data_IF_374652359267
#
_entry.id   IF_374652359267
#
_cell.length_a   1.000
_cell.length_b   1.000
_cell.length_c   1.000
_cell.angle_alpha   90.00
_cell.angle_beta   90.00
_cell.angle_gamma   90.00
#
_symmetry.space_group_name_H-M   'P 1'
#
loop_
_entity.id
_entity.type
_entity.pdbx_description
1 polymer ?
#
# COMPACT_ATOMS: atom_id res chain seq x y z
N UNK A 1 9.35 33.07 -1.56
CA UNK A 1 9.44 31.44 -1.02
C UNK A 1 10.09 31.38 -0.03
N UNK A 2 11.06 32.01 0.57
CA UNK A 2 11.24 32.33 1.95
C UNK A 2 10.56 33.26 3.38
N UNK A 3 9.15 33.86 2.48
CA UNK A 3 8.24 34.53 3.36
C UNK A 3 7.72 32.88 4.36
N UNK A 4 7.48 33.16 6.06
CA UNK A 4 7.07 32.13 6.54
C UNK A 4 5.74 31.49 6.11
N UNK A 5 4.79 31.93 6.08
CA UNK A 5 2.96 31.74 5.07
C UNK A 5 3.47 30.66 3.64
N UNK A 6 4.88 31.05 2.93
CA UNK A 6 4.96 30.17 1.78
C UNK A 6 6.12 28.86 2.21
N UNK A 7 6.65 29.19 3.23
CA UNK A 7 8.13 28.43 2.95
C UNK A 7 8.01 26.90 3.56
N UNK A 8 8.22 25.71 2.78
CA UNK A 8 7.93 24.81 3.57
C UNK A 8 6.69 24.19 2.58
N UNK A 9 5.76 24.27 2.24
CA UNK A 9 4.17 24.26 1.51
C UNK A 9 4.20 23.50 -0.32
N UNK A 10 4.46 22.71 0.12
CA UNK A 10 4.21 21.82 -1.80
C UNK A 10 5.51 21.78 -1.87
N UNK A 11 5.72 21.49 -3.45
CA UNK A 11 6.84 20.94 -4.45
C UNK A 11 7.94 22.25 -4.58
N UNK A 12 8.98 22.83 -4.34
CA UNK A 12 9.99 23.88 -4.47
C UNK A 12 9.85 24.25 -5.80
N UNK A 13 9.56 22.94 -7.16
CA UNK A 13 9.71 23.19 -8.74
C UNK A 13 8.25 23.70 -8.87
N UNK A 14 7.33 23.15 -8.54
CA UNK A 14 5.80 24.06 -8.94
C UNK A 14 5.93 25.53 -8.32
N UNK A 15 6.46 25.61 -6.90
CA UNK A 15 6.43 27.30 -6.78
C UNK A 15 7.51 27.94 -7.73
N UNK A 16 8.49 27.70 -8.15
CA UNK A 16 9.22 28.35 -8.64
C UNK A 16 8.67 28.41 -10.59
N UNK A 17 7.61 27.38 -11.08
CA UNK A 17 7.39 27.51 -12.22
C UNK A 17 6.04 28.29 -11.89
N UNK A 18 5.71 28.68 -11.03
CA UNK A 18 4.39 29.59 -10.75
C UNK A 18 5.34 30.31 -10.53
N UNK A 19 6.12 31.63 -9.70
CA UNK A 19 6.85 32.08 -9.77
C UNK A 19 7.18 32.62 -11.22
N UNK A 20 7.78 32.49 -11.83
CA UNK A 20 8.63 32.36 -13.12
C UNK A 20 7.55 32.79 -14.06
N UNK A 21 6.31 32.42 -14.29
CA UNK A 21 4.90 32.71 -15.11
C UNK A 21 4.28 33.88 -14.76
N UNK A 22 4.18 34.03 -13.05
CA UNK A 22 3.69 34.91 -12.57
C UNK A 22 4.89 36.40 -12.91
N UNK A 23 6.03 36.66 -12.92
CA UNK A 23 6.86 37.37 -13.28
C UNK A 23 7.25 38.03 -14.58
N UNK A 24 7.46 36.71 -15.75
CA UNK A 24 7.98 36.75 -17.00
C UNK A 24 6.99 36.66 -17.75
N UNK A 25 6.11 36.06 -17.46
CA UNK A 25 4.97 35.38 -18.63
C UNK A 25 5.03 34.02 -19.73
N UNK A 26 6.41 33.87 -19.05
CA UNK A 26 6.96 32.79 -20.19
C UNK A 26 6.66 31.47 -19.15
N UNK A 27 5.79 30.52 -20.41
CA UNK A 27 5.23 29.44 -19.74
C UNK A 27 7.13 27.94 -19.97
N UNK A 28 7.29 28.13 -18.53
CA UNK A 28 8.54 27.25 -18.33
C UNK A 28 7.83 25.78 -17.94
N UNK A 29 8.24 24.44 -18.24
CA UNK A 29 7.72 23.10 -18.20
C UNK A 29 8.87 22.78 -17.23
N UNK A 30 7.66 21.50 -16.72
CA UNK A 30 8.71 20.99 -15.07
C UNK A 30 10.09 20.18 -15.89
N UNK A 31 9.74 19.81 -16.98
CA UNK A 31 11.53 19.11 -17.99
C UNK A 31 12.64 20.47 -18.23
N UNK A 32 12.13 21.42 -18.35
CA UNK A 32 13.40 22.47 -18.35
C UNK A 32 14.25 22.74 -17.21
N UNK A 33 13.83 21.65 -15.95
CA UNK A 33 14.23 21.81 -14.86
C UNK A 33 15.35 20.63 -14.48
N UNK A 34 16.53 20.87 -15.01
CA UNK A 34 17.56 19.56 -15.06
C UNK A 34 18.30 19.37 -13.45
N UNK A 35 17.68 19.39 -12.82
CA UNK A 35 17.86 18.86 -11.18
C UNK A 35 19.43 18.30 -11.46
N UNK A 36 19.34 17.03 -12.24
CA UNK A 36 20.34 16.44 -12.11
C UNK A 36 21.95 17.25 -12.00
N UNK A 37 21.72 18.79 -13.01
CA UNK A 37 23.06 19.50 -13.80
C UNK A 37 22.88 20.64 -11.95
N UNK A 38 22.11 20.53 -10.65
CA UNK A 38 22.57 21.39 -10.20
C UNK A 38 23.95 20.59 -9.15
N UNK A 39 24.89 22.04 -9.02
CA UNK A 39 25.93 21.79 -7.83
C UNK A 39 25.21 21.01 -6.63
N UNK A 40 26.21 20.20 -5.63
CA UNK A 40 25.71 19.09 -4.52
C UNK A 40 25.28 20.32 -3.44
N UNK A 41 26.11 21.18 -3.50
CA UNK A 41 25.69 22.37 -2.29
C UNK A 41 24.73 23.22 -2.52
N UNK A 42 23.59 22.86 -3.26
CA UNK A 42 22.25 23.47 -3.90
C UNK A 42 21.28 22.75 -2.86
N UNK A 43 21.64 22.11 -2.80
CA UNK A 43 20.52 20.65 -2.00
C UNK A 43 20.84 20.61 -0.51
N UNK A 44 19.48 20.49 -0.25
CA UNK A 44 19.62 20.61 1.69
C UNK A 44 20.75 19.47 2.21
N UNK A 45 21.45 19.76 3.03
CA UNK A 45 22.52 18.90 4.09
C UNK A 45 21.71 18.77 5.52
N UNK A 46 21.42 17.49 5.82
CA UNK A 46 20.69 16.78 7.04
C UNK A 46 22.36 16.84 8.29
N UNK A 47 22.04 17.47 9.43
CA UNK A 47 22.70 17.21 10.33
C UNK A 47 22.02 16.80 11.71
N UNK A 48 22.36 16.18 11.95
CA UNK A 48 21.43 15.23 13.44
C UNK A 48 22.63 15.62 14.34
N UNK A 49 22.13 15.79 15.24
CA UNK A 49 22.71 16.39 16.90
C UNK A 49 21.97 15.53 17.36
N UNK A 50 22.68 15.39 19.31
CA UNK A 50 22.13 14.87 20.18
C UNK A 50 22.19 16.12 21.07
N UNK A 51 21.51 15.78 22.65
CA UNK A 51 21.20 16.71 23.42
C UNK A 51 22.24 17.53 24.11
N UNK A 52 23.42 17.42 23.43
CA UNK A 52 24.62 17.90 23.70
C UNK A 52 25.23 18.54 22.65
N UNK A 53 24.62 18.61 21.64
CA UNK A 53 24.93 19.47 20.27
C UNK A 53 26.20 18.86 19.39
N UNK A 54 26.59 17.20 19.99
CA UNK A 54 27.30 16.49 19.35
C UNK A 54 26.83 16.33 17.85
N UNK A 55 27.28 15.99 16.70
CA UNK A 55 26.84 15.08 15.52
C UNK A 55 27.11 13.82 15.21
N UNK A 56 25.69 13.41 15.47
CA UNK A 56 25.64 11.78 15.01
C UNK A 56 25.33 11.38 13.54
N UNK A 57 25.28 12.38 12.81
CA UNK A 57 25.56 11.92 11.56
C UNK A 57 25.03 13.27 10.54
N UNK A 58 25.10 13.10 9.50
CA UNK A 58 25.36 14.15 8.29
C UNK A 58 24.81 13.35 6.87
N UNK A 59 24.70 14.16 6.04
CA UNK A 59 24.01 13.62 5.04
C UNK A 59 23.03 14.66 3.90
N UNK A 60 22.96 14.46 2.68
CA UNK A 60 22.01 15.06 1.94
C UNK A 60 20.78 13.98 1.64
N UNK A 61 21.36 12.72 2.16
CA UNK A 61 20.34 11.84 1.80
C UNK A 61 19.44 11.56 3.48
N UNK A 62 17.96 12.02 3.51
CA UNK A 62 17.71 11.70 4.23
C UNK A 62 17.33 10.64 5.24
N UNK A 63 16.76 10.12 3.97
CA UNK A 63 16.06 8.28 4.31
C UNK A 63 17.18 7.38 4.58
N UNK A 64 18.40 7.64 4.12
CA UNK A 64 19.82 6.50 4.37
C UNK A 64 19.75 7.27 5.82
N UNK A 65 20.08 9.09 5.95
CA UNK A 65 20.37 9.04 7.23
C UNK A 65 19.87 8.58 8.68
N UNK A 66 17.74 8.41 7.85
CA UNK A 66 17.27 7.80 9.27
C UNK A 66 17.11 6.19 8.98
N UNK A 67 17.74 5.78 8.10
CA UNK A 67 17.74 4.32 8.11
C UNK A 67 18.89 3.61 9.38
N UNK A 68 20.42 4.46 8.84
CA UNK A 68 21.70 4.30 9.86
C UNK A 68 21.06 4.76 11.26
N UNK A 69 20.84 5.66 11.49
CA UNK A 69 20.51 5.96 12.96
C UNK A 69 19.26 5.61 13.33
N UNK A 70 18.09 4.78 12.58
CA UNK A 70 16.98 4.49 12.96
C UNK A 70 17.30 3.04 13.71
N UNK A 71 17.94 2.37 13.42
CA UNK A 71 18.80 1.02 13.87
C UNK A 71 19.49 1.44 15.53
N UNK A 72 20.13 2.21 15.47
CA UNK A 72 20.64 2.63 16.67
C UNK A 72 20.10 3.67 17.58
N UNK A 73 19.02 3.99 17.45
CA UNK A 73 17.55 4.79 18.02
C UNK A 73 17.03 3.99 18.90
N UNK A 74 16.44 2.73 18.01
CA UNK A 74 15.67 1.74 18.38
C UNK A 74 16.26 0.80 19.67
N UNK A 75 17.84 0.31 19.35
CA UNK A 75 18.64 -0.13 20.51
C UNK A 75 18.62 0.89 21.94
N UNK A 76 19.02 1.99 21.91
CA UNK A 76 18.99 3.43 22.87
C UNK A 76 17.77 3.66 23.49
N UNK A 77 16.56 3.26 22.89
CA UNK A 77 15.60 3.79 23.39
C UNK A 77 14.93 2.43 24.16
N UNK A 78 14.96 1.02 23.40
CA UNK A 78 14.94 -0.44 24.00
C UNK A 78 15.43 -0.25 25.64
N UNK A 79 16.78 0.15 25.71
CA UNK A 79 17.33 -0.09 27.23
C UNK A 79 17.23 1.25 27.94
N UNK A 80 16.47 2.27 27.56
CA UNK A 80 16.01 3.83 28.31
C UNK A 80 14.75 3.17 28.60
N UNK A 81 13.84 2.31 28.09
CA UNK A 81 12.72 1.43 28.39
C UNK A 81 12.69 1.07 29.37
N UNK A 82 13.74 -0.04 29.49
CA UNK A 82 14.16 -0.94 30.62
C UNK A 82 14.74 -0.45 31.82
N UNK A 83 15.89 0.76 31.64
CA UNK A 83 15.78 0.95 32.59
C UNK A 83 14.98 2.09 33.70
N UNK A 84 13.58 2.57 32.65
CA UNK A 84 12.59 3.57 33.48
C UNK A 84 11.72 2.12 33.81
N UNK A 85 11.47 1.70 34.01
CA UNK A 85 10.78 0.00 34.16
C UNK A 85 11.14 -0.23 36.10
N UNK A 86 12.36 -0.01 36.30
CA UNK A 86 12.60 -0.51 38.04
C UNK A 86 12.27 0.64 38.46
N UNK A 87 10.90 0.99 38.94
CA UNK A 87 10.70 1.68 40.29
C UNK A 87 9.53 1.45 41.05
N UNK A 88 9.85 0.96 42.07
CA UNK A 88 8.37 0.37 42.57
C UNK A 88 7.56 1.40 43.33
N UNK A 89 6.05 1.58 43.09
CA UNK A 89 5.53 2.22 43.77
C UNK A 89 6.01 2.65 45.38
N UNK A 90 5.54 3.94 45.90
CA UNK A 90 5.21 4.71 47.36
C UNK A 90 4.74 5.80 47.47
N UNK A 91 3.34 5.43 47.88
CA UNK A 91 2.36 6.10 48.41
C UNK A 91 2.68 7.50 48.91
N UNK A 92 1.86 8.23 48.83
CA UNK A 92 1.71 9.79 48.75
C UNK A 92 1.90 10.63 51.01
N UNK A 93 3.01 11.78 50.48
CA UNK A 93 2.47 12.77 51.72
C UNK A 93 2.96 13.80 51.34
N UNK A 94 1.59 14.51 51.96
CA UNK A 94 1.80 16.10 51.74
C UNK A 94 3.14 16.62 52.54
N UNK A 95 3.19 17.89 51.60
CA UNK A 95 3.23 18.94 51.83
C UNK A 95 3.88 20.55 51.63
N UNK A 96 3.39 21.52 51.10
CA UNK A 96 4.34 22.58 51.33
C UNK A 96 5.28 23.30 49.90
N UNK A 97 4.56 24.27 49.43
CA UNK A 97 5.09 25.54 48.70
C UNK A 97 5.98 26.08 49.58
N UNK A 98 7.28 27.01 49.87
CA UNK A 98 7.14 27.89 49.08
C UNK A 98 7.52 28.95 48.12
N UNK A 99 6.85 30.44 47.88
CA UNK A 99 7.76 31.08 46.85
C UNK A 99 8.61 31.69 47.21
N UNK A 100 9.51 31.63 45.92
CA UNK A 100 10.60 32.61 46.63
C UNK A 100 10.33 33.94 45.14
N UNK A 101 10.41 34.87 45.00
CA UNK A 101 10.88 36.54 44.22
C UNK A 101 11.75 36.15 43.40
N UNK A 102 12.07 36.38 42.08
CA UNK A 102 12.93 37.81 41.50
C UNK A 102 14.22 37.69 42.10
N UNK A 103 15.47 37.43 40.74
CA UNK A 103 16.51 38.67 40.30
C UNK A 103 16.77 38.32 38.97
N UNK A 104 16.30 39.27 38.31
CA UNK A 104 16.74 40.02 37.17
C UNK A 104 18.63 40.25 36.98
N UNK A 105 19.28 39.37 35.98
CA UNK A 105 19.97 39.84 35.67
C UNK A 105 20.12 39.87 33.82
N UNK A 106 20.42 40.93 33.59
CA UNK A 106 20.40 41.01 31.68
C UNK A 106 21.85 40.90 31.37
N UNK A 107 21.94 39.99 30.34
CA UNK A 107 23.04 39.79 29.29
C UNK A 107 22.63 39.29 27.94
N UNK A 108 22.55 39.97 26.68
CA UNK A 108 21.76 39.69 25.67
C UNK A 108 22.61 39.08 24.85
N UNK A 109 21.87 38.00 24.13
CA UNK A 109 22.23 37.34 22.69
C UNK A 109 20.83 36.53 22.32
N UNK A 110 20.85 37.36 20.88
CA UNK A 110 19.30 36.86 20.50
C UNK A 110 18.24 35.50 20.52
N UNK A 111 17.65 35.61 20.85
CA UNK A 111 16.76 34.81 21.05
C UNK A 111 15.95 34.22 19.51
N UNK A 112 16.40 33.13 19.03
CA UNK A 112 15.54 32.54 18.24
C UNK A 112 14.20 32.37 19.26
N UNK A 113 13.23 32.58 17.95
CA UNK A 113 11.96 32.07 18.67
C UNK A 113 11.80 30.60 19.08
N UNK A 114 11.49 30.02 20.27
CA UNK A 114 10.98 28.48 20.53
C UNK A 114 9.93 28.13 19.25
N UNK A 115 10.29 27.34 18.25
CA UNK A 115 9.16 26.73 17.58
C UNK A 115 8.09 26.16 18.69
N UNK A 116 7.07 26.52 18.37
CA UNK A 116 5.84 26.07 19.28
C UNK A 116 5.76 24.26 19.27
N UNK A 117 6.28 23.81 20.44
CA UNK A 117 5.61 22.23 20.55
C UNK A 117 4.20 22.05 20.92
N UNK A 118 3.59 21.85 19.77
CA UNK A 118 2.23 21.27 19.36
C UNK A 118 2.84 20.13 20.06
N UNK A 119 2.31 19.95 21.90
CA UNK A 119 1.90 18.86 22.65
C UNK A 119 0.48 18.33 22.18
N UNK A 120 0.48 17.40 21.13
CA UNK A 120 -0.49 16.44 20.96
C UNK A 120 -0.91 16.01 22.03
N UNK A 121 -1.87 15.60 23.00
CA UNK A 121 -2.65 15.20 23.74
C UNK A 121 -1.97 13.29 23.84
N UNK A 122 -1.23 12.49 24.48
CA UNK A 122 -0.26 11.31 24.12
C UNK A 122 -1.18 10.49 24.29
N UNK A 123 -2.63 10.65 24.43
CA UNK A 123 -3.34 9.39 25.05
C UNK A 123 -4.65 9.37 24.68
N UNK A 124 -4.28 8.69 23.68
CA UNK A 124 -5.47 7.76 23.25
C UNK A 124 -6.46 7.03 23.55
N UNK A 125 -7.53 7.00 24.62
CA UNK A 125 -8.09 5.52 25.30
C UNK A 125 -8.30 4.40 24.93
N UNK A 126 -7.64 3.25 24.96
CA UNK A 126 -7.03 1.89 25.05
C UNK A 126 -8.47 1.25 24.16
N UNK A 127 -9.16 1.66 24.72
CA UNK A 127 -10.51 1.22 23.68
C UNK A 127 -11.71 2.32 23.64
N UNK A 128 -11.06 3.07 22.87
CA UNK A 128 -12.12 4.29 22.17
C UNK A 128 -12.56 3.50 20.81
N UNK A 129 -13.85 3.56 20.74
CA UNK A 129 -14.63 2.98 19.61
C UNK A 129 -15.14 4.79 18.69
N UNK A 130 -14.64 4.84 17.21
CA UNK A 130 -14.90 5.48 16.65
C UNK A 130 -16.02 4.97 15.46
N UNK A 131 -16.59 5.73 14.96
CA UNK A 131 -17.28 5.48 14.17
C UNK A 131 -17.31 7.08 12.59
N UNK A 132 -16.89 7.76 13.52
CA UNK A 132 -16.51 9.22 12.35
C UNK A 132 -14.87 9.35 12.68
N UNK A 133 -14.23 10.43 12.17
CA UNK A 133 -13.08 11.31 12.36
C UNK A 133 -13.25 12.02 13.96
N UNK A 134 -13.30 11.80 14.62
CA UNK A 134 -13.22 12.66 15.66
C UNK A 134 -11.98 12.37 16.87
N UNK A 135 -10.65 12.02 16.74
CA UNK A 135 -9.59 11.50 17.24
C UNK A 135 -8.18 12.18 16.50
N UNK A 136 -8.60 13.34 16.06
CA UNK A 136 -7.68 14.03 15.78
C UNK A 136 -6.92 13.51 14.42
N UNK A 137 -5.83 14.41 14.15
CA UNK A 137 -4.65 13.77 13.22
C UNK A 137 -3.67 12.72 13.72
N UNK A 138 -3.23 11.79 12.90
CA UNK A 138 -2.63 10.48 13.55
C UNK A 138 -0.95 11.06 13.25
N UNK A 139 -0.38 10.95 14.21
CA UNK A 139 1.67 11.36 14.50
C UNK A 139 1.67 9.99 13.45
N UNK A 140 3.00 9.94 12.77
CA UNK A 140 3.90 8.86 12.25
C UNK A 140 4.34 7.98 13.41
N UNK A 141 4.38 8.29 14.92
CA UNK A 141 5.24 7.69 15.85
C UNK A 141 3.73 8.07 16.79
N UNK A 142 3.57 6.86 17.69
CA UNK A 142 2.88 7.20 18.91
C UNK A 142 3.24 6.55 20.58
N UNK A 143 3.36 6.98 21.33
CA UNK A 143 3.75 6.06 22.17
C UNK A 143 2.01 5.84 23.01
N UNK A 144 2.56 4.28 23.24
CA UNK A 144 1.35 3.75 24.48
C UNK A 144 1.34 3.10 25.12
N UNK A 145 0.90 3.31 26.51
CA UNK A 145 1.10 2.65 28.07
C UNK A 145 0.41 1.74 28.10
N UNK A 146 0.84 -0.05 27.51
CA UNK A 146 -0.19 -0.77 27.81
C UNK A 146 0.28 -2.06 28.88
N UNK A 147 -0.55 -2.31 29.91
CA UNK A 147 -0.15 -3.43 30.93
C UNK A 147 1.38 -2.75 31.79
N UNK A 148 1.29 -1.44 31.60
CA UNK A 148 2.55 -1.02 33.13
C UNK A 148 4.08 -0.83 31.55
N UNK A 149 3.78 -1.35 30.46
CA UNK A 149 4.93 -1.06 29.66
C UNK A 149 4.77 -0.18 28.26
N UNK A 150 5.73 1.02 28.13
CA UNK A 150 5.92 2.28 27.25
C UNK A 150 5.92 1.42 26.40
N UNK A 151 5.14 1.21 25.34
CA UNK A 151 5.53 1.05 23.33
C UNK A 151 5.20 2.21 22.66
N UNK A 152 6.55 2.33 21.64
CA UNK A 152 6.19 3.13 20.95
C UNK A 152 6.37 2.69 19.35
N UNK A 153 5.34 3.04 18.59
CA UNK A 153 5.12 2.36 17.29
C UNK A 153 3.97 3.42 16.02
N UNK A 154 3.76 2.72 15.42
CA UNK A 154 3.08 3.05 13.99
C UNK A 154 1.46 3.30 15.01
N UNK A 155 0.66 4.48 14.70
CA UNK A 155 -0.44 4.14 14.81
C UNK A 155 -1.36 3.57 13.79
N UNK A 156 -2.17 3.05 13.70
CA UNK A 156 -3.37 2.63 12.65
C UNK A 156 -4.82 2.14 12.82
N UNK A 157 -5.46 2.85 12.09
CA UNK A 157 -6.64 2.46 12.27
C UNK A 157 -7.09 0.86 12.51
N UNK A 158 -7.83 0.00 13.45
CA UNK A 158 -7.94 -0.83 12.74
C UNK A 158 -9.44 -1.62 12.77
N UNK A 159 -9.96 -2.13 12.20
CA UNK A 159 -11.42 -2.59 11.77
C UNK A 159 -11.59 -3.60 13.42
N UNK A 160 -13.12 -2.82 13.53
CA UNK A 160 -13.88 -3.80 14.76
C UNK A 160 -14.96 -3.80 14.64
N UNK A 161 -15.91 -3.93 13.26
CA UNK A 161 -16.84 -4.48 13.52
C UNK A 161 -17.73 -2.97 12.63
N UNK A 162 -18.30 -2.66 14.00
CA UNK A 162 -19.50 -1.43 13.81
C UNK A 162 -18.54 -0.14 14.15
N UNK A 163 -17.60 0.01 14.34
CA UNK A 163 -16.40 1.13 14.24
C UNK A 163 -14.60 0.66 14.24
N UNK A 164 -14.36 1.73 14.22
CA UNK A 164 -12.97 1.37 14.05
C UNK A 164 -12.27 1.79 15.75
N UNK A 165 -10.90 1.40 16.14
CA UNK A 165 -10.10 1.40 16.94
C UNK A 165 -8.84 2.19 16.86
N UNK A 166 -7.87 2.12 17.33
CA UNK A 166 -7.11 2.77 17.25
C UNK A 166 -5.74 2.12 17.63
N UNK A 167 -4.86 1.43 17.25
CA UNK A 167 -3.72 0.58 18.03
C UNK A 167 -2.36 1.07 17.35
N UNK A 168 -1.36 0.64 18.17
CA UNK A 168 0.10 0.93 17.85
C UNK A 168 0.78 -0.38 17.42
N UNK A 169 1.37 -0.55 16.61
CA UNK A 169 2.60 -1.73 15.65
C UNK A 169 3.95 -1.56 15.85
N UNK A 170 4.59 -2.36 16.15
CA UNK A 170 6.38 -2.10 15.60
C UNK A 170 6.60 -2.29 14.65
N UNK A 171 6.20 -2.83 13.25
CA UNK A 171 6.42 -2.94 12.23
C UNK A 171 5.24 -2.31 11.63
N UNK A 172 5.91 -0.88 10.63
CA UNK A 172 5.51 0.05 9.88
C UNK A 172 4.29 -0.72 8.39
N UNK A 173 4.94 -1.75 8.07
CA UNK A 173 4.32 -2.19 6.88
C UNK A 173 2.73 -2.84 7.03
N UNK A 174 2.87 -3.70 8.55
CA UNK A 174 1.59 -4.30 9.13
C UNK A 174 1.07 -2.91 9.70
N UNK A 175 1.46 -2.09 10.26
CA UNK A 175 0.42 -0.87 10.77
C UNK A 175 -0.21 -0.27 9.32
N UNK A 176 0.49 0.09 8.48
CA UNK A 176 0.00 0.55 7.28
C UNK A 176 -1.14 -0.36 6.36
N UNK A 177 -1.26 -1.59 6.78
CA UNK A 177 -2.33 -2.24 6.32
C UNK A 177 -3.33 -2.56 7.07
N UNK A 178 -3.51 -3.07 8.14
CA UNK A 178 -4.12 -2.21 9.34
C UNK A 178 -4.83 -1.31 8.86
N UNK A 179 -4.20 -0.28 9.01
CA UNK A 179 -4.24 1.36 8.70
C UNK A 179 -5.72 1.22 7.67
N UNK A 180 -4.94 0.90 6.46
CA UNK A 180 -5.93 0.96 5.30
C UNK A 180 -7.23 0.19 4.85
N UNK A 181 -7.07 -0.75 6.31
CA UNK A 181 -8.39 -1.83 6.22
C UNK A 181 -9.50 -1.13 7.25
N UNK A 182 -8.91 -0.45 8.39
CA UNK A 182 -9.57 0.16 9.13
C UNK A 182 -10.41 2.01 8.61
N UNK A 183 -9.66 2.29 7.71
CA UNK A 183 -9.89 3.47 6.88
C UNK A 183 -11.33 3.00 6.01
N UNK A 184 -10.82 2.05 5.52
CA UNK A 184 -11.95 1.71 4.72
C UNK A 184 -13.60 1.01 5.19
N UNK A 185 -13.06 0.66 6.83
CA UNK A 185 -14.25 0.48 7.23
C UNK A 185 -14.75 1.72 8.03
N UNK A 186 -13.76 2.56 8.19
CA UNK A 186 -14.70 4.06 8.69
C UNK A 186 -15.27 5.01 7.83
N UNK A 187 -14.78 4.62 6.39
CA UNK A 187 -15.81 5.05 4.54
C UNK A 187 -16.92 4.21 5.34
N UNK A 188 -16.83 3.07 4.97
CA UNK A 188 -18.33 2.22 5.21
C UNK A 188 -19.64 2.73 6.05
N UNK A 189 -19.03 3.10 7.23
CA UNK A 189 -19.78 3.90 8.35
C UNK A 189 -20.60 4.90 8.02
N UNK A 190 -19.90 5.76 6.91
CA UNK A 190 -19.88 7.06 6.17
C UNK A 190 -21.27 6.96 5.47
N UNK A 191 -20.97 6.06 4.89
CA UNK A 191 -21.66 5.59 3.19
C UNK A 191 -22.93 4.17 3.28
N UNK A 192 -23.38 4.17 4.75
CA UNK A 192 -23.73 3.13 4.86
C UNK A 192 -25.20 2.64 3.72
N UNK A 193 -25.76 3.40 3.44
CA UNK A 193 -27.25 3.51 2.58
C UNK A 193 -26.84 3.33 1.14
N UNK A 194 -25.74 3.95 0.61
CA UNK A 194 -24.76 3.93 -0.55
C UNK A 194 -24.27 2.50 -0.64
N UNK A 195 -23.74 2.09 0.55
CA UNK A 195 -23.21 0.35 0.14
C UNK A 195 -25.00 -0.63 0.31
N UNK A 196 -25.57 -0.20 0.69
CA UNK A 196 -26.75 -0.62 1.04
C UNK A 196 -28.03 -0.76 -0.63
N UNK A 197 -27.45 0.14 -1.01
CA UNK A 197 -28.38 0.30 -1.97
C UNK A 197 -27.01 -0.41 -3.54
N UNK A 198 -26.08 -0.12 -3.39
CA UNK A 198 -24.71 -0.83 -4.27
C UNK A 198 -24.76 -2.43 -4.37
N UNK A 199 -25.10 -3.41 -3.15
CA UNK A 199 -25.26 -4.65 -2.46
C UNK A 199 -26.22 -5.30 -3.72
N UNK A 200 -27.60 -4.38 -3.85
CA UNK A 200 -28.57 -4.68 -4.42
C UNK A 200 -28.20 -4.68 -5.82
N UNK A 201 -27.69 -3.67 -6.06
CA UNK A 201 -27.71 -3.20 -7.71
C UNK A 201 -26.67 -3.26 -8.56
N UNK A 202 -25.91 -4.64 -7.80
CA UNK A 202 -24.59 -4.86 -8.87
C UNK A 202 -25.23 -5.37 -10.60
N UNK A 203 -24.61 -4.64 -11.57
CA UNK A 203 -25.02 -5.53 -12.69
C UNK A 203 -24.59 -6.98 -12.84
N UNK A 204 -25.41 -7.91 -13.62
CA UNK A 204 -25.40 -8.99 -13.69
C UNK A 204 -24.51 -9.83 -12.75
N UNK A 205 -25.37 -9.66 -11.50
CA UNK A 205 -24.30 -10.85 -10.35
C UNK A 205 -25.18 -11.99 -10.38
N UNK A 206 -26.51 -12.00 -10.57
CA UNK A 206 -26.80 -13.85 -10.30
C UNK A 206 -26.22 -14.70 -11.48
N UNK A 207 -25.33 -13.44 -13.10
CA UNK A 207 -24.88 -14.74 -14.27
C UNK A 207 -23.36 -14.76 -13.65
N UNK A 208 -22.79 -13.68 -12.99
CA UNK A 208 -21.80 -13.95 -12.13
C UNK A 208 -21.21 -14.98 -11.40
N UNK A 209 -22.55 -14.69 -10.20
CA UNK A 209 -22.59 -16.11 -9.44
C UNK A 209 -23.09 -17.23 -9.84
N UNK A 210 -23.14 -17.65 -10.98
CA UNK A 210 -23.50 -18.79 -11.63
C UNK A 210 -22.19 -19.63 -12.34
N UNK A 211 -21.73 -18.49 -12.83
CA UNK A 211 -19.84 -18.73 -13.26
C UNK A 211 -19.07 -18.64 -12.16
N UNK A 212 -19.13 -18.62 -10.86
CA UNK A 212 -18.42 -18.28 -9.31
C UNK A 212 -18.70 -19.48 -8.55
N UNK A 213 -20.33 -20.37 -8.95
CA UNK A 213 -20.02 -21.59 -7.74
C UNK A 213 -18.86 -22.28 -7.75
N UNK A 214 -18.16 -22.88 -8.83
CA UNK A 214 -16.80 -23.52 -8.12
C UNK A 214 -15.64 -23.01 -7.34
N UNK A 215 -15.74 -21.38 -6.94
CA UNK A 215 -14.99 -21.13 -6.56
C UNK A 215 -15.24 -20.09 -4.81
N UNK A 216 -16.78 -20.48 -4.83
CA UNK A 216 -17.26 -19.77 -4.21
C UNK A 216 -18.83 -19.11 -4.04
N UNK A 217 -19.21 -18.34 -3.02
CA UNK A 217 -20.59 -18.07 -2.87
C UNK A 217 -20.99 -16.74 -3.44
N UNK A 218 -22.38 -16.67 -3.66
CA UNK A 218 -22.62 -14.87 -4.81
C UNK A 218 -21.92 -13.98 -3.88
N UNK A 219 -22.53 -13.95 -2.17
CA UNK A 219 -22.25 -13.19 -0.81
C UNK A 219 -20.62 -13.04 -1.23
N UNK A 220 -19.80 -13.78 -0.96
CA UNK A 220 -18.44 -13.87 -1.15
C UNK A 220 -18.11 -13.01 -2.35
N UNK A 221 -18.32 -13.31 -3.93
CA UNK A 221 -18.15 -12.44 -4.79
C UNK A 221 -18.90 -10.91 -4.58
N UNK A 222 -20.06 -10.80 -3.70
CA UNK A 222 -20.57 -9.50 -4.03
C UNK A 222 -19.44 -8.57 -2.81
N UNK A 223 -19.44 -9.12 -2.17
CA UNK A 223 -18.49 -8.13 -1.54
C UNK A 223 -17.35 -7.97 -1.27
N UNK A 224 -16.42 -9.29 -2.69
CA UNK A 224 -14.80 -8.52 -3.06
C UNK A 224 -15.57 -7.28 -4.53
N UNK A 225 -16.16 -7.28 -5.08
CA UNK A 225 -16.74 -6.45 -5.59
C UNK A 225 -16.75 -5.13 -5.07
N UNK A 226 -17.71 -4.89 -3.99
CA UNK A 226 -17.93 -3.67 -2.74
C UNK A 226 -16.44 -3.48 -2.47
N UNK A 227 -15.81 -4.41 -2.21
CA UNK A 227 -14.86 -3.99 -1.09
C UNK A 227 -13.90 -3.39 -2.28
N UNK A 228 -13.32 -4.20 -3.42
CA UNK A 228 -12.26 -3.20 -4.57
C UNK A 228 -12.94 -1.62 -5.19
N UNK A 229 -14.56 -1.56 -5.12
CA UNK A 229 -14.82 -0.59 -5.29
C UNK A 229 -14.75 0.28 -4.66
N UNK A 230 -14.90 0.05 -3.02
CA UNK A 230 -14.10 0.99 -1.74
C UNK A 230 -12.95 1.40 -2.00
N UNK A 231 -11.98 0.60 -1.75
CA UNK A 231 -11.03 0.62 -1.95
C UNK A 231 -10.10 1.38 -3.21
N UNK A 232 -10.91 1.38 -4.26
CA UNK A 232 -10.69 2.46 -5.89
C UNK A 232 -11.13 4.08 -5.21
N UNK A 233 -12.43 3.74 -4.79
CA UNK A 233 -12.94 5.24 -4.48
C UNK A 233 -12.23 6.00 -3.66
N UNK A 234 -12.09 5.20 -2.17
CA UNK A 234 -11.67 6.07 -1.61
C UNK A 234 -10.40 5.64 -0.59
N UNK A 235 -9.67 5.03 -1.18
CA UNK A 235 -8.08 4.40 -0.51
C UNK A 235 -6.88 4.88 -1.90
N UNK A 236 -7.13 5.51 -2.65
CA UNK A 236 -6.11 6.34 -3.49
C UNK A 236 -4.76 7.16 -2.68
N UNK A 237 -3.58 6.62 -2.76
CA UNK A 237 -2.66 7.79 -2.15
C UNK A 237 -2.53 9.22 -2.85
N UNK A 238 -2.74 10.05 -1.81
CA UNK A 238 -2.18 10.01 -0.13
C UNK A 238 -3.07 9.41 0.41
N UNK A 239 -3.21 8.72 1.19
CA UNK A 239 -4.25 8.45 2.47
C UNK A 239 -4.78 9.51 3.44
N UNK A 240 -5.38 9.77 3.50
CA UNK A 240 -6.55 10.85 4.81
C UNK A 240 -5.52 10.71 5.85
N UNK A 241 -5.32 12.16 6.13
CA UNK A 241 -4.54 12.30 7.65
C UNK A 241 -5.24 12.84 9.06
N UNK A 242 -6.07 13.95 8.25
CA UNK A 242 -7.10 14.42 9.49
C UNK A 242 -8.45 14.71 8.67
N UNK A 243 -9.07 14.79 9.78
CA UNK A 243 -10.73 14.77 9.60
C UNK A 243 -11.10 15.81 8.22
N UNK A 244 -10.90 16.56 8.26
CA UNK A 244 -11.23 17.50 6.58
C UNK A 244 -10.65 16.68 5.56
N UNK A 245 -9.15 15.82 5.46
CA UNK A 245 -8.97 15.23 4.25
C UNK A 245 -9.65 13.94 4.30
N UNK A 246 -10.43 13.62 4.95
CA UNK A 246 -11.13 12.23 5.45
C UNK A 246 -12.65 12.63 5.05
N UNK A 247 -12.90 14.16 5.28
CA UNK A 247 -14.70 14.67 4.91
C UNK A 247 -14.77 14.80 3.44
N UNK A 248 -13.77 15.31 2.67
CA UNK A 248 -13.13 15.66 1.17
C UNK A 248 -13.25 14.29 0.67
N UNK A 249 -12.39 13.18 0.89
CA UNK A 249 -12.08 11.72 0.34
C UNK A 249 -13.73 11.10 0.22
N UNK A 250 -14.71 11.32 1.69
CA UNK A 250 -15.86 10.63 1.47
C UNK A 250 -16.70 11.24 -0.02
N UNK A 251 -16.68 12.69 0.18
CA UNK A 251 -17.55 12.98 -0.45
C UNK A 251 -17.06 13.08 -1.97
N UNK A 252 -15.72 12.81 -2.76
CA UNK A 252 -15.62 13.15 -3.78
C UNK A 252 -15.63 11.28 -3.91
N UNK A 253 -15.26 10.24 -3.17
CA UNK A 253 -15.47 9.44 -3.56
C UNK A 253 -16.85 8.64 -4.02
N UNK A 254 -18.00 9.37 -3.09
CA UNK A 254 -19.57 8.67 -2.90
C UNK A 254 -19.97 8.85 -4.63
N UNK A 255 -19.49 10.43 -5.41
CA UNK A 255 -20.00 11.03 -6.33
C UNK A 255 -19.56 9.87 -7.48
N UNK A 256 -18.20 8.87 -7.36
CA UNK A 256 -17.50 7.90 -8.16
C UNK A 256 -17.96 6.68 -7.96
N UNK A 257 -18.77 6.18 -6.73
CA UNK A 257 -18.59 5.04 -6.14
C UNK A 257 -19.76 3.95 -7.05
N UNK A 258 -20.40 4.44 -7.38
CA UNK A 258 -21.72 4.01 -8.12
C UNK A 258 -20.88 3.12 -9.65
N UNK A 259 -20.47 4.18 -10.34
CA UNK A 259 -19.36 3.84 -11.71
C UNK A 259 -18.56 3.34 -11.37
N UNK A 260 -17.66 3.36 -10.21
CA UNK A 260 -16.35 2.69 -10.01
C UNK A 260 -16.85 1.15 -9.79
N UNK A 261 -17.92 1.12 -8.66
CA UNK A 261 -18.72 -0.40 -8.67
C UNK A 261 -19.18 -1.24 -10.01
N UNK A 262 -19.60 -0.47 -10.81
CA UNK A 262 -19.94 -1.17 -12.00
C UNK A 262 -18.80 -1.41 -13.05
N UNK A 263 -18.09 -0.91 -12.87
CA UNK A 263 -16.09 -1.20 -13.87
C UNK A 263 -15.84 -2.17 -13.26
N UNK A 264 -16.13 -2.39 -12.06
CA UNK A 264 -15.27 -3.61 -11.21
C UNK A 264 -16.08 -5.21 -11.34
N UNK A 265 -17.65 -4.77 -11.69
CA UNK A 265 -18.48 -5.82 -11.97
C UNK A 265 -18.02 -6.60 -13.44
N UNK A 266 -18.33 -5.23 -14.56
CA UNK A 266 -18.38 -5.47 -15.69
C UNK A 266 -16.89 -6.44 -15.70
N UNK A 267 -15.70 -5.99 -15.26
CA UNK A 267 -14.53 -6.99 -15.13
C UNK A 267 -14.59 -8.17 -14.69
N UNK A 268 -14.97 -8.42 -13.15
CA UNK A 268 -15.60 -9.95 -12.89
C UNK A 268 -16.42 -10.47 -13.51
N UNK A 269 -17.86 -9.90 -14.15
CA UNK A 269 -18.14 -11.00 -15.50
C UNK A 269 -17.60 -10.96 -16.53
N UNK A 270 -16.64 -10.31 -17.20
CA UNK A 270 -15.49 -10.95 -17.99
C UNK A 270 -14.67 -11.70 -18.13
N UNK A 271 -13.94 -11.36 -16.42
CA UNK A 271 -13.02 -12.85 -16.44
C UNK A 271 -13.91 -13.81 -15.99
N UNK A 272 -14.90 -13.89 -15.09
CA UNK A 272 -15.45 -15.50 -15.45
C UNK A 272 -16.25 -15.99 -16.00
N UNK A 273 -16.46 -15.08 -17.32
CA UNK A 273 -17.03 -15.75 -18.61
C UNK A 273 -15.71 -16.42 -19.32
N UNK A 274 -14.67 -15.82 -19.30
CA UNK A 274 -13.49 -16.46 -19.77
C UNK A 274 -12.99 -18.11 -18.72
N UNK A 275 -12.88 -17.45 -17.40
CA UNK A 275 -12.71 -18.94 -16.69
C UNK A 275 -13.81 -19.99 -16.68
N UNK A 276 -14.75 -19.76 -17.36
CA UNK A 276 -15.94 -20.76 -17.45
C UNK A 276 -15.21 -21.55 -18.65
N UNK A 277 -14.87 -20.78 -19.56
CA UNK A 277 -14.62 -21.10 -21.02
C UNK A 277 -13.33 -22.09 -21.10
N UNK A 278 -12.55 -21.73 -20.14
CA UNK A 278 -10.81 -21.99 -19.90
C UNK A 278 -11.05 -23.74 -18.98
N UNK A 279 -12.21 -23.64 -18.04
CA UNK A 279 -12.46 -24.71 -17.12
C UNK A 279 -12.91 -25.96 -18.28
N UNK A 280 -13.86 -25.58 -19.13
CA UNK A 280 -14.43 -26.24 -20.18
C UNK A 280 -13.42 -26.66 -21.00
N UNK A 281 -12.39 -25.91 -21.36
CA UNK A 281 -11.33 -26.15 -22.56
C UNK A 281 -10.63 -27.52 -22.28
N UNK A 282 -9.81 -27.08 -20.89
CA UNK A 282 -9.16 -28.05 -20.07
C UNK A 282 -10.14 -29.21 -19.68
N UNK A 283 -11.32 -29.57 -19.43
CA UNK A 283 -11.89 -30.82 -19.58
C UNK A 283 -12.23 -31.14 -20.48
N UNK A 284 -12.51 -30.82 -21.83
CA UNK A 284 -12.24 -31.13 -22.63
C UNK A 284 -11.14 -31.79 -23.63
N UNK A 285 -9.77 -31.40 -22.86
CA UNK A 285 -8.40 -31.63 -23.69
C UNK A 285 -8.17 -32.73 -23.39
N UNK A 286 -8.68 -34.16 -22.91
CA UNK A 286 -8.40 -35.11 -22.36
C UNK A 286 -6.98 -35.80 -22.61
N UNK A 287 -6.62 -35.81 -23.97
CA UNK A 287 -5.35 -36.34 -24.58
C UNK A 287 -4.05 -35.93 -24.02
N UNK A 288 -4.57 -35.35 -23.31
CA UNK A 288 -2.87 -34.44 -22.94
C UNK A 288 -2.81 -33.98 -21.91
N UNK A 289 -2.53 -35.00 -20.90
CA UNK A 289 -2.58 -34.70 -18.58
C UNK A 289 -1.58 -33.75 -18.56
N UNK A 290 -0.60 -33.81 -19.14
CA UNK A 290 0.69 -32.53 -18.56
C UNK A 290 0.01 -31.45 -19.09
N UNK A 291 -0.66 -30.86 -20.05
CA UNK A 291 -1.34 -29.37 -20.17
C UNK A 291 -2.14 -29.25 -19.53
N UNK A 292 -2.60 -30.11 -19.26
CA UNK A 292 -4.09 -29.79 -18.49
C UNK A 292 -3.74 -30.15 -17.31
N UNK A 293 -3.19 -30.81 -16.18
CA UNK A 293 -2.88 -30.20 -15.28
C UNK A 293 -1.74 -28.61 -15.08
N UNK A 294 -1.19 -28.54 -15.71
CA UNK A 294 -0.08 -27.29 -15.96
C UNK A 294 -1.30 -26.06 -16.41
N UNK A 295 -2.15 -26.22 -16.76
CA UNK A 295 -3.51 -25.06 -17.23
C UNK A 295 -4.33 -24.99 -15.87
N UNK A 296 -4.49 -26.26 -15.46
CA UNK A 296 -5.77 -26.69 -14.31
C UNK A 296 -4.27 -25.39 -13.00
N UNK A 297 -3.40 -25.83 -12.68
CA UNK A 297 -2.59 -25.52 -11.52
C UNK A 297 -2.69 -23.50 -12.04
N UNK A 298 -2.28 -23.41 -13.20
CA UNK A 298 -2.37 -21.77 -13.38
C UNK A 298 -3.49 -21.20 -13.12
N UNK A 299 -4.71 -22.03 -13.35
CA UNK A 299 -6.10 -21.42 -13.49
C UNK A 299 -6.33 -21.06 -12.01
N UNK A 300 -5.91 -21.83 -11.39
CA UNK A 300 -6.08 -22.43 -9.64
C UNK A 300 -5.56 -20.99 -9.23
N UNK A 301 -4.47 -20.26 -9.58
CA UNK A 301 -2.77 -19.69 -8.62
C UNK A 301 -3.71 -17.98 -9.29
N UNK A 302 -4.70 -17.83 -10.78
CA UNK A 302 -5.01 -17.32 -11.15
C UNK A 302 -6.55 -16.38 -10.96
N UNK A 303 -7.32 -17.80 -10.31
CA UNK A 303 -8.50 -17.39 -9.45
C UNK A 303 -8.91 -18.36 -8.41
N UNK A 304 -7.98 -17.68 -7.39
CA UNK A 304 -8.32 -18.37 -5.69
C UNK A 304 -9.86 -17.58 -5.45
N UNK A 305 -10.82 -18.48 -4.75
CA UNK A 305 -11.93 -17.19 -4.64
C UNK A 305 -11.83 -16.36 -4.19
N UNK A 306 -10.96 -16.14 -3.45
CA UNK A 306 -11.20 -14.20 -3.25
C UNK A 306 -10.10 -13.75 -4.36
N UNK A 307 -10.31 -13.93 -5.74
CA UNK A 307 -9.54 -13.69 -6.75
C UNK A 307 -9.72 -11.60 -6.60
N UNK A 308 -10.60 -11.19 -6.85
CA UNK A 308 -10.83 -9.67 -7.24
C UNK A 308 -10.52 -8.87 -6.03
N UNK A 309 -10.54 -9.39 -4.52
CA UNK A 309 -9.88 -8.69 -3.25
C UNK A 309 -7.97 -8.99 -3.37
N UNK A 310 -7.38 -10.10 -3.72
CA UNK A 310 -6.15 -10.24 -3.07
C UNK A 310 -5.63 -9.92 -5.11
N UNK A 311 -6.03 -10.02 -5.69
CA UNK A 311 -5.29 -9.39 -6.87
C UNK A 311 -5.03 -7.82 -7.18
N UNK A 312 -3.72 -7.36 -7.24
CA UNK A 312 -3.98 -5.77 -7.92
C UNK A 312 -4.93 -5.88 -9.20
N UNK A 313 -5.86 -4.28 -8.67
CA UNK A 313 -6.16 -3.72 -10.12
C UNK A 313 -5.50 -3.80 -11.38
N UNK A 314 -4.67 -2.68 -11.41
CA UNK A 314 -3.74 -3.34 -12.61
C UNK A 314 -3.93 -5.07 -13.49
N UNK A 315 -3.02 -5.96 -12.25
CA UNK A 315 -3.48 -7.19 -13.08
C UNK A 315 -4.83 -7.63 -13.35
N UNK A 316 -6.32 -7.73 -12.47
CA UNK A 316 -6.84 -8.35 -12.79
C UNK A 316 -7.30 -7.73 -14.60
N UNK A 317 -7.00 -6.23 -14.82
CA UNK A 317 -7.21 -6.07 -16.11
C UNK A 317 -6.74 -7.03 -16.92
N UNK A 318 -6.21 -8.21 -17.09
CA UNK A 318 -5.42 -8.47 -17.41
C UNK A 318 -5.71 -10.02 -17.74
N UNK A 319 -6.68 -10.24 -16.65
CA UNK A 319 -7.07 -11.83 -16.39
C UNK A 319 -8.35 -12.23 -17.76
N UNK A 320 -8.63 -11.68 -18.29
CA UNK A 320 -9.57 -11.90 -19.38
C UNK A 320 -8.42 -12.46 -20.24
N UNK A 321 -7.41 -11.64 -20.69
CA UNK A 321 -6.48 -12.13 -21.88
C UNK A 321 -5.73 -13.23 -21.22
N UNK A 322 -4.84 -13.48 -20.29
CA UNK A 322 -4.32 -14.97 -19.54
C UNK A 322 -5.17 -15.97 -19.44
N UNK A 323 -6.90 -16.08 -19.38
CA UNK A 323 -7.87 -16.99 -19.63
C UNK A 323 -7.65 -17.36 -21.09
N UNK A 324 -8.23 -16.09 -21.70
CA UNK A 324 -8.03 -16.38 -22.91
C UNK A 324 -7.04 -17.31 -23.85
N UNK A 325 -5.28 -16.25 -23.54
CA UNK A 325 -4.45 -17.39 -23.86
C UNK A 325 -3.82 -19.17 -23.70
N UNK A 326 -4.78 -20.02 -22.73
CA UNK A 326 -5.29 -20.77 -22.04
C UNK A 326 -5.72 -21.46 -23.15
N UNK A 327 -6.85 -20.61 -23.08
CA UNK A 327 -7.65 -21.57 -24.54
C UNK A 327 -6.87 -21.97 -25.46
N UNK A 328 -6.80 -20.93 -25.97
CA UNK A 328 -5.69 -20.76 -27.36
C UNK A 328 -4.41 -21.42 -27.63
N UNK A 329 -3.90 -21.85 -26.08
CA UNK A 329 -2.82 -22.47 -26.10
C UNK A 329 -3.48 -24.03 -26.18
N UNK A 330 -4.40 -24.60 -25.06
CA UNK A 330 -5.16 -25.98 -25.94
C UNK A 330 -5.76 -26.23 -26.95
N UNK A 331 -6.37 -24.87 -27.81
CA UNK A 331 -6.29 -25.27 -29.15
C UNK A 331 -5.96 -25.45 -30.30
N UNK A 332 -4.58 -25.06 -30.19
CA UNK A 332 -3.30 -25.27 -30.85
C UNK A 332 -2.42 -26.85 -30.48
N UNK A 333 -2.51 -26.88 -29.10
CA UNK A 333 -1.36 -28.09 -28.33
C UNK A 333 -1.84 -29.41 -29.30
N UNK A 334 -2.64 -29.96 -30.07
CA UNK A 334 -3.06 -30.91 -31.42
C UNK A 334 -2.34 -30.82 -32.57
N UNK A 335 -1.77 -29.23 -33.14
CA UNK A 335 -0.94 -28.96 -34.07
C UNK A 335 0.56 -29.50 -33.96
N UNK A 336 1.09 -28.72 -32.66
CA UNK A 336 2.42 -29.22 -32.49
C UNK A 336 2.67 -29.50 -30.71
N UNK A 337 2.49 -30.57 -30.26
CA UNK A 337 2.61 -31.00 -28.86
C UNK A 337 4.20 -30.49 -28.78
N UNK A 338 5.30 -30.76 -29.17
CA UNK A 338 6.13 -30.75 -28.91
C UNK A 338 6.86 -29.62 -28.69
N UNK A 339 6.41 -28.70 -29.09
CA UNK A 339 6.14 -27.12 -28.93
C UNK A 339 5.77 -26.79 -27.81
N UNK A 340 4.52 -27.00 -27.45
CA UNK A 340 3.86 -26.85 -26.31
C UNK A 340 4.93 -27.76 -24.99
N UNK A 341 5.02 -28.54 -24.84
CA UNK A 341 6.07 -29.28 -23.86
C UNK A 341 7.13 -28.45 -23.62
N UNK A 342 8.10 -28.19 -24.87
CA UNK A 342 9.04 -27.30 -24.83
C UNK A 342 8.77 -26.03 -23.75
N UNK A 343 7.92 -25.32 -24.48
CA UNK A 343 7.44 -24.18 -23.91
C UNK A 343 6.80 -23.74 -22.30
N UNK A 344 6.04 -24.89 -22.41
CA UNK A 344 5.85 -25.63 -20.86
C UNK A 344 6.76 -25.70 -19.78
N UNK A 345 7.86 -26.36 -20.74
CA UNK A 345 9.25 -26.84 -19.38
C UNK A 345 9.69 -25.69 -19.12
N UNK A 346 9.55 -24.84 -20.00
CA UNK A 346 10.60 -23.59 -19.89
C UNK A 346 9.80 -22.49 -19.36
N UNK A 347 8.84 -22.23 -18.76
CA UNK A 347 7.77 -21.99 -18.28
C UNK A 347 7.32 -22.69 -16.82
N UNK A 348 7.62 -23.20 -16.52
CA UNK A 348 7.33 -24.14 -15.17
C UNK A 348 9.32 -23.81 -14.65
N UNK A 349 9.75 -23.87 -15.65
CA UNK A 349 11.53 -23.62 -14.73
C UNK A 349 11.18 -22.04 -13.83
N UNK A 350 10.87 -21.34 -14.61
CA UNK A 350 10.68 -19.81 -14.03
C UNK A 350 9.90 -19.77 -12.89
N UNK A 351 8.49 -20.53 -12.86
CA UNK A 351 7.51 -20.65 -11.90
C UNK A 351 8.05 -21.27 -10.57
N UNK A 352 8.85 -22.35 -10.89
CA UNK A 352 9.34 -23.03 -9.89
C UNK A 352 9.84 -21.97 -9.06
N UNK A 353 11.14 -21.19 -9.87
CA UNK A 353 11.92 -20.24 -9.14
C UNK A 353 11.25 -19.66 -8.51
N UNK A 354 10.26 -18.82 -8.94
CA UNK A 354 8.94 -18.15 -8.12
C UNK A 354 8.89 -18.05 -6.92
N UNK A 355 7.73 -19.66 -7.06
CA UNK A 355 7.47 -20.52 -5.70
C UNK A 355 8.11 -20.49 -4.81
N UNK A 356 9.77 -21.19 -5.10
CA UNK A 356 10.72 -21.42 -3.96
C UNK A 356 10.58 -20.41 -3.52
N UNK A 357 11.29 -19.09 -3.93
CA UNK A 357 12.01 -18.00 -3.33
C UNK A 357 10.24 -16.78 -2.23
N UNK A 358 9.54 -17.56 -2.73
CA UNK A 358 8.46 -17.25 -2.28
C UNK A 358 8.32 -17.52 -0.75
N UNK A 359 8.53 -18.95 -0.89
CA UNK A 359 8.42 -19.95 -0.01
C UNK A 359 9.29 -19.46 1.57
N UNK A 360 10.90 -19.22 0.92
CA UNK A 360 12.03 -18.86 1.12
C UNK A 360 11.88 -17.48 2.59
N UNK A 361 10.70 -16.73 1.32
CA UNK A 361 10.24 -15.41 2.33
C UNK A 361 9.42 -15.62 2.77
N UNK A 362 8.65 -16.99 3.40
CA UNK A 362 7.68 -16.63 4.33
C UNK A 362 5.78 -16.06 3.74
N UNK A 363 6.46 -15.88 2.40
CA UNK A 363 5.39 -14.95 1.82
C UNK A 363 5.60 -14.01 1.58
N UNK A 364 6.81 -13.33 1.84
CA UNK A 364 7.00 -11.65 1.79
C UNK A 364 6.68 -11.67 0.14
N UNK A 365 6.71 -10.54 -0.26
CA UNK A 365 6.65 -9.84 -1.76
C UNK A 365 6.82 -8.41 -1.70
N UNK A 366 8.12 -8.06 -2.13
CA UNK A 366 8.59 -7.09 -2.48
C UNK A 366 7.72 -6.65 -4.00
N UNK A 367 8.10 -5.14 -4.34
CA UNK A 367 7.47 -4.53 -5.72
C UNK A 367 8.15 -5.62 -7.06
N UNK A 368 9.22 -5.64 -6.56
CA UNK A 368 9.76 -6.57 -7.52
C UNK A 368 9.35 -7.98 -7.80
N UNK A 369 9.19 -8.80 -6.87
CA UNK A 369 8.66 -10.02 -6.50
C UNK A 369 7.68 -10.15 -7.30
N UNK A 370 7.17 -8.94 -6.64
CA UNK A 370 5.31 -8.83 -7.09
C UNK A 370 5.34 -8.47 -9.30
N UNK A 371 6.07 -7.78 -9.65
CA UNK A 371 6.34 -7.17 -11.14
C UNK A 371 6.68 -8.59 -11.17
N UNK A 372 7.38 -9.62 -11.49
CA UNK A 372 7.99 -11.23 -11.59
C UNK A 372 6.45 -12.00 -11.82
N UNK A 373 6.21 -12.07 -10.94
CA UNK A 373 4.55 -12.57 -10.68
C UNK A 373 3.80 -12.39 -11.96
N UNK A 374 3.95 -11.51 -12.62
CA UNK A 374 2.69 -10.69 -13.52
C UNK A 374 3.57 -11.17 -14.75
N UNK A 375 4.81 -10.71 -15.10
CA UNK A 375 5.60 -11.22 -16.10
C UNK A 375 5.67 -12.45 -16.27
N UNK A 376 5.35 -13.82 -15.37
CA UNK A 376 5.47 -15.05 -15.72
C UNK A 376 4.25 -15.12 -16.55
N UNK A 377 2.87 -14.42 -16.43
CA UNK A 377 1.77 -14.78 -16.81
C UNK A 377 2.07 -14.11 -18.66
N UNK A 378 2.63 -13.48 -18.57
CA UNK A 378 2.88 -12.34 -20.01
C UNK A 378 4.25 -13.53 -21.04
N UNK A 379 5.09 -14.20 -20.11
CA UNK A 379 5.65 -14.86 -20.78
C UNK A 379 4.76 -16.37 -21.45
N UNK A 380 3.61 -16.47 -20.24
CA UNK A 380 2.98 -17.60 -20.90
C UNK A 380 2.19 -16.97 -22.31
N UNK A 381 1.70 -15.37 -22.05
CA UNK A 381 1.19 -15.22 -23.49
C UNK A 381 1.64 -15.43 -24.68
N UNK A 382 3.09 -14.96 -24.17
CA UNK A 382 4.16 -15.00 -25.20
C UNK A 382 4.50 -16.28 -25.89
N UNK A 383 4.42 -17.55 -25.17
CA UNK A 383 5.08 -19.03 -25.53
C UNK A 383 3.36 -19.32 -26.45
N UNK A 384 2.39 -18.75 -25.95
CA UNK A 384 1.27 -19.75 -26.57
C UNK A 384 0.36 -19.24 -27.00
N UNK A 385 -0.13 -17.50 -27.07
CA UNK A 385 -0.91 -16.80 -27.66
C UNK A 385 -0.72 -15.41 -28.30
N UNK A 386 0.73 -15.67 -29.14
CA UNK A 386 1.45 -14.34 -29.49
C UNK A 386 0.56 -13.48 -29.83
N UNK A 387 -0.71 -13.79 -30.80
CA UNK A 387 -2.09 -12.86 -31.57
C UNK A 387 -2.71 -11.98 -30.52
N UNK A 388 -2.80 -12.62 -29.12
CA UNK A 388 -3.09 -11.62 -27.79
C UNK A 388 -1.99 -10.39 -27.71
N UNK A 389 -0.86 -10.59 -27.90
CA UNK A 389 0.11 -9.49 -28.02
C UNK A 389 0.30 -9.44 -26.32
N UNK A 390 1.39 -8.76 -26.13
CA UNK A 390 1.95 -8.22 -24.61
C UNK A 390 1.84 -6.98 -24.66
N UNK A 391 1.63 -6.39 -23.60
CA UNK A 391 1.61 -5.09 -23.35
C UNK A 391 3.32 -4.25 -23.12
N UNK A 392 4.06 -5.27 -22.76
CA UNK A 392 5.69 -5.18 -22.64
C UNK A 392 6.05 -6.52 -23.49
N UNK A 393 7.13 -6.41 -24.31
CA UNK A 393 7.85 -7.28 -24.71
C UNK A 393 8.82 -8.24 -23.26
N UNK A 394 8.24 -9.41 -23.66
CA UNK A 394 8.77 -10.72 -22.71
C UNK A 394 9.62 -12.05 -22.99
N UNK A 395 10.07 -12.74 -22.38
CA UNK A 395 11.07 -13.62 -22.80
C UNK A 395 11.80 -14.29 -21.26
N UNK A 396 12.24 -15.69 -21.43
CA UNK A 396 12.79 -16.18 -20.69
C UNK A 396 14.28 -14.97 -20.25
N UNK A 397 15.04 -14.40 -21.33
CA UNK A 397 16.44 -13.89 -21.12
C UNK A 397 16.23 -12.27 -20.57
N UNK A 398 14.97 -11.62 -20.83
CA UNK A 398 14.06 -10.60 -20.08
C UNK A 398 13.97 -10.84 -18.25
N UNK A 399 13.48 -12.09 -18.10
CA UNK A 399 13.13 -12.69 -16.76
C UNK A 399 14.18 -12.98 -16.05
N UNK A 400 14.91 -13.55 -16.74
CA UNK A 400 16.56 -13.44 -15.79
C UNK A 400 17.56 -12.22 -15.61
N UNK A 401 17.42 -11.14 -15.95
CA UNK A 401 17.55 -9.80 -15.98
C UNK A 401 16.53 -9.03 -14.93
N UNK A 402 15.02 -9.46 -15.00
CA UNK A 402 15.02 -8.86 -13.29
C UNK A 402 14.83 -9.78 -12.49
N UNK A 403 15.37 -11.13 -12.69
CA UNK A 403 15.62 -12.10 -11.29
C UNK A 403 17.42 -11.56 -10.73
N UNK A 404 18.03 -10.71 -11.53
CA UNK A 404 19.02 -10.36 -10.62
C UNK A 404 18.70 -9.23 -10.04
N UNK A 405 17.94 -8.57 -10.13
CA UNK A 405 17.10 -7.77 -9.22
C UNK A 405 16.54 -7.62 -8.02
N UNK A 406 15.89 -8.85 -7.75
CA UNK A 406 15.33 -9.49 -7.02
C UNK A 406 16.05 -10.16 -5.46
N UNK A 407 16.87 -9.95 -5.72
CA UNK A 407 17.60 -10.32 -4.67
C UNK A 407 19.16 -9.62 -3.98
N UNK A 408 18.77 -7.85 -4.45
CA UNK A 408 19.62 -7.08 -3.44
C UNK A 408 18.40 -6.30 -2.92
#
# INVERSE_FOLDING_TARGET
>A
LSAPEVFGLGSLVDALLKRVRDATSLDVKRTDFKLDMLPAHLFMNFRVVDEHGRQRGQGRNLAALKAELGGEARGAFQALAALKGAVPAATPAASAAPDLKEKEAAAGTGRAQPAIKTEAPSVLPEDARYTDWSFGELPELMEIRRKGQVLVGFPALVDVGDAIGIEVFDEPEVAAARHRAGLRRLVALQIRDTLKYLEKNIPDLQKMAVAYMPLGTADELRQQIVDVALERAFLADPLPANAGDFKRRVEEGRARLTLIAGEVARLAAAILAEYAAAARKIKDTRNAPEATRDATEQLQRLLPKNFLAVSPWSALQHFPRYLKAMQLRLDKLRADPARDAQRMAEARAQEQRFWRLVAERKGQQDARLQELRWLLEELRVSFFAQELRTPQPVSVKRLEKVWGQVGH
#
